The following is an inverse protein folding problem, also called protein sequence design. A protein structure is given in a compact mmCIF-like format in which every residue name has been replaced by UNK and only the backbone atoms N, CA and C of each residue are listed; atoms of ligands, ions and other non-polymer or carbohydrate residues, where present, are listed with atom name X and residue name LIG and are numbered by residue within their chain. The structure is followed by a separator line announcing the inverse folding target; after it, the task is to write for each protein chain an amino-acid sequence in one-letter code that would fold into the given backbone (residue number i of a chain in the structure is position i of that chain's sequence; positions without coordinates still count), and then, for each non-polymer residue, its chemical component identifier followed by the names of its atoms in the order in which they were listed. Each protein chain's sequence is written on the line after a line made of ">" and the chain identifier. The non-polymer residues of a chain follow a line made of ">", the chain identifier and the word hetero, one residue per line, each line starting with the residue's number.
data_IF_589379169940
#
_entry.id   IF_589379169940
#
_cell.length_a   1.000
_cell.length_b   1.000
_cell.length_c   1.000
_cell.angle_alpha   90.00
_cell.angle_beta   90.00
_cell.angle_gamma   90.00
#
_symmetry.space_group_name_H-M   'P 1'
#
loop_
_entity.id
_entity.type
_entity.pdbx_description
1 polymer ?
#
# COMPACT_ATOMS: atom_id res chain seq x y z
N UNK A 1 27.07 -54.90 6.15
CA UNK A 1 26.83 -53.38 5.54
C UNK A 1 26.11 -52.50 6.48
N UNK A 2 26.86 -51.64 6.59
CA UNK A 2 26.54 -50.48 7.99
C UNK A 2 25.94 -49.10 6.89
N UNK A 3 24.51 -48.91 7.16
CA UNK A 3 23.88 -47.79 6.46
C UNK A 3 24.40 -46.89 7.01
N UNK A 4 25.00 -45.89 6.38
CA UNK A 4 25.47 -44.75 6.80
C UNK A 4 23.95 -43.63 6.39
N UNK A 5 23.89 -42.90 7.94
CA UNK A 5 22.39 -42.10 8.25
C UNK A 5 23.26 -41.02 7.63
N UNK A 6 23.45 -39.97 6.63
CA UNK A 6 23.67 -38.97 6.68
C UNK A 6 22.60 -37.95 7.00
N UNK A 7 22.52 -37.30 8.50
CA UNK A 7 22.53 -36.80 9.01
C UNK A 7 22.42 -35.07 8.47
N UNK A 8 21.43 -34.73 7.38
CA UNK A 8 21.32 -33.63 6.92
C UNK A 8 20.92 -32.77 8.66
N UNK A 9 21.59 -31.90 8.96
CA UNK A 9 21.98 -31.16 9.62
C UNK A 9 20.97 -29.49 8.96
N UNK A 10 19.49 -29.43 8.85
CA UNK A 10 19.13 -28.20 8.46
C UNK A 10 19.17 -26.97 9.43
N UNK A 11 20.18 -26.33 8.82
CA UNK A 11 20.94 -25.15 9.35
C UNK A 11 19.80 -24.44 9.53
N UNK A 12 18.99 -24.27 10.89
CA UNK A 12 17.86 -23.65 11.53
C UNK A 12 18.78 -22.66 12.05
N UNK A 13 18.84 -21.86 11.13
CA UNK A 13 19.30 -20.50 10.94
C UNK A 13 18.09 -19.85 11.49
N UNK A 14 18.18 -19.25 13.38
CA UNK A 14 17.29 -18.72 14.06
C UNK A 14 16.61 -17.01 13.83
N UNK A 15 15.19 -16.76 13.91
CA UNK A 15 14.79 -16.03 13.69
C UNK A 15 15.81 -14.68 13.26
N UNK A 16 15.88 -14.07 11.81
CA UNK A 16 17.06 -12.90 11.48
C UNK A 16 16.18 -12.14 13.12
N UNK A 17 17.44 -11.17 13.54
CA UNK A 17 17.05 -10.42 14.69
C UNK A 17 17.68 -9.18 13.85
N UNK A 18 17.39 -7.91 14.66
CA UNK A 18 16.77 -6.77 14.50
C UNK A 18 16.43 -6.41 13.19
N UNK A 19 17.09 -4.78 12.23
CA UNK A 19 16.57 -4.89 11.34
C UNK A 19 16.04 -5.56 9.75
N UNK A 20 16.93 -6.43 9.95
CA UNK A 20 17.02 -7.32 8.73
C UNK A 20 16.13 -8.20 8.82
N UNK A 21 15.48 -8.37 10.50
CA UNK A 21 14.02 -9.21 10.66
C UNK A 21 12.60 -8.52 9.20
N UNK A 22 12.96 -7.10 9.85
CA UNK A 22 11.54 -6.40 9.34
C UNK A 22 11.68 -6.06 8.11
N UNK A 23 13.45 -6.09 7.33
CA UNK A 23 12.96 -5.98 5.46
C UNK A 23 13.11 -7.29 4.93
N UNK A 24 13.22 -8.51 5.21
CA UNK A 24 12.86 -10.11 4.96
C UNK A 24 11.63 -10.78 5.80
N UNK A 25 11.18 -10.60 6.92
CA UNK A 25 10.07 -11.04 7.10
C UNK A 25 8.80 -11.38 5.94
N UNK A 26 8.56 -12.97 6.33
CA UNK A 26 7.65 -13.48 5.57
C UNK A 26 6.07 -13.96 6.36
N UNK A 27 6.39 -13.32 7.77
CA UNK A 27 5.29 -13.41 8.69
C UNK A 27 4.29 -12.65 8.51
N UNK A 28 2.98 -13.00 8.36
CA UNK A 28 1.51 -11.52 8.25
C UNK A 28 1.67 -10.99 8.94
N UNK A 29 1.99 -11.24 10.10
CA UNK A 29 1.70 -10.15 11.79
C UNK A 29 2.72 -9.12 10.93
N UNK A 30 3.65 -9.46 11.03
CA UNK A 30 4.87 -8.49 11.04
C UNK A 30 4.72 -7.87 9.90
N UNK A 31 4.69 -8.12 8.88
CA UNK A 31 4.02 -7.66 7.63
C UNK A 31 2.85 -6.65 7.48
N UNK A 32 1.87 -6.83 8.77
CA UNK A 32 0.25 -6.34 8.67
C UNK A 32 0.99 -4.80 9.91
N UNK A 33 1.80 -5.37 10.55
CA UNK A 33 2.60 -4.12 11.46
C UNK A 33 3.20 -3.09 10.62
N UNK A 34 3.86 -3.40 9.76
CA UNK A 34 4.51 -2.46 8.80
C UNK A 34 3.73 -1.63 8.04
N UNK A 35 2.53 -1.98 7.56
CA UNK A 35 1.92 -1.46 6.83
C UNK A 35 0.98 -0.43 7.72
N UNK A 36 0.80 -1.01 9.02
CA UNK A 36 -0.25 0.14 10.10
C UNK A 36 0.72 1.10 10.38
N UNK A 37 2.27 0.57 10.49
CA UNK A 37 3.29 1.68 11.15
C UNK A 37 3.45 3.00 9.62
N UNK A 38 3.54 2.32 8.30
CA UNK A 38 3.77 2.87 6.90
C UNK A 38 2.46 4.40 6.86
N UNK A 39 1.06 3.51 7.49
CA UNK A 39 0.25 3.90 7.22
C UNK A 39 -0.10 5.27 8.13
N UNK A 40 0.52 4.92 9.44
CA UNK A 40 0.48 6.04 10.37
C UNK A 40 1.13 7.04 9.94
N UNK A 41 2.33 6.94 9.83
CA UNK A 41 2.96 7.86 9.18
C UNK A 41 2.89 8.80 8.08
N UNK A 42 2.07 8.67 7.15
CA UNK A 42 1.70 8.92 6.23
C UNK A 42 -0.04 9.75 6.73
N UNK A 43 -0.90 9.01 7.40
CA UNK A 43 -1.58 9.71 8.29
C UNK A 43 -1.04 11.01 8.89
N UNK A 44 0.04 10.89 9.47
CA UNK A 44 0.61 12.04 9.82
C UNK A 44 0.99 13.08 9.07
N UNK A 45 1.61 12.63 8.27
CA UNK A 45 2.11 13.54 6.68
C UNK A 45 1.17 14.28 6.20
N UNK A 46 -0.09 13.90 5.74
CA UNK A 46 -1.15 14.38 5.40
C UNK A 46 -2.08 14.78 6.03
N UNK A 47 -2.31 14.92 7.64
CA UNK A 47 -2.63 15.48 8.89
C UNK A 47 -2.21 17.18 8.75
N UNK A 48 -0.79 16.71 8.67
CA UNK A 48 -0.18 18.34 8.72
C UNK A 48 -0.18 19.19 7.36
N UNK A 49 -0.56 18.39 6.65
CA UNK A 49 -0.62 18.91 5.00
C UNK A 49 -2.53 19.65 5.07
N UNK A 50 -3.08 19.21 5.96
CA UNK A 50 -4.61 19.16 6.15
C UNK A 50 -4.22 20.88 7.01
N UNK A 51 -3.80 20.52 8.21
CA UNK A 51 -3.45 21.70 8.73
C UNK A 51 -2.91 22.68 8.02
N UNK A 52 -1.88 22.42 7.34
CA UNK A 52 -1.77 23.77 6.44
C UNK A 52 -2.57 24.53 5.54
N UNK A 53 -3.94 23.38 4.53
CA UNK A 53 -5.01 23.85 4.44
C UNK A 53 -5.66 25.00 4.41
N UNK A 54 -5.97 24.40 5.89
CA UNK A 54 -6.73 24.91 7.70
C UNK A 54 -6.76 25.97 7.49
N UNK A 55 -4.73 26.47 8.20
CA UNK A 55 -4.40 27.37 7.93
C UNK A 55 -4.64 28.17 6.72
N UNK A 56 -4.60 27.85 5.76
CA UNK A 56 -4.43 28.83 4.54
C UNK A 56 -5.83 29.82 4.58
N UNK A 57 -7.17 28.45 5.24
CA UNK A 57 -8.41 29.23 4.75
C UNK A 57 -9.08 30.10 5.76
N UNK A 58 -8.40 30.47 7.12
CA UNK A 58 -8.61 31.02 8.08
C UNK A 58 -9.65 32.23 7.65
N UNK A 59 -9.01 33.02 7.04
CA UNK A 59 -9.56 34.01 6.65
C UNK A 59 -9.65 34.27 5.05
N UNK A 60 -10.26 35.22 4.32
CA UNK A 60 -10.47 35.50 3.19
C UNK A 60 -9.43 35.51 2.36
N UNK A 61 -9.07 35.34 1.19
CA UNK A 61 -7.52 35.98 0.67
C UNK A 61 -6.64 34.64 0.96
N UNK A 62 -5.20 35.43 0.19
CA UNK A 62 -4.02 34.89 0.36
C UNK A 62 -3.12 34.87 1.37
N UNK A 63 -3.29 34.25 2.52
CA UNK A 63 -2.75 34.34 3.58
C UNK A 63 -1.13 34.04 3.52
N UNK A 64 -0.95 32.31 3.81
CA UNK A 64 0.28 32.48 4.08
C UNK A 64 1.51 31.40 2.55
N UNK A 65 0.30 31.48 1.59
CA UNK A 65 0.47 30.55 0.35
C UNK A 65 0.32 30.85 -0.98
N UNK A 66 0.83 30.80 -1.69
CA UNK A 66 0.44 31.09 -3.07
C UNK A 66 -0.42 29.87 -3.64
N UNK A 67 -2.01 30.44 -4.88
CA UNK A 67 -2.24 29.32 -4.83
C UNK A 67 -2.11 28.54 -5.83
N UNK A 68 -0.62 28.23 -6.41
CA UNK A 68 0.25 27.04 -7.09
C UNK A 68 0.81 25.88 -6.07
N UNK A 69 0.73 26.62 -4.94
CA UNK A 69 1.59 25.28 -3.22
C UNK A 69 -0.02 25.17 -2.78
N UNK A 70 -0.77 26.03 -2.74
CA UNK A 70 -1.84 25.27 -2.34
C UNK A 70 -2.89 24.22 -2.98
N UNK A 71 -2.81 24.61 -4.25
CA UNK A 71 -3.55 23.56 -5.43
C UNK A 71 -2.65 22.29 -4.79
N UNK A 72 -0.99 21.92 -4.65
CA UNK A 72 -0.12 21.67 -4.73
C UNK A 72 -0.45 20.31 -3.08
N UNK A 73 -0.60 21.39 -2.33
CA UNK A 73 -1.13 20.90 -1.13
C UNK A 73 -2.15 20.16 -0.58
N UNK A 74 -3.20 20.95 -1.16
CA UNK A 74 -4.56 20.05 -1.40
C UNK A 74 -4.17 18.77 -2.27
N UNK A 75 -3.80 18.40 -3.41
CA UNK A 75 -3.56 17.33 -4.09
C UNK A 75 -2.63 16.57 -3.50
N UNK A 76 -1.55 16.71 -2.74
CA UNK A 76 -0.59 15.55 -1.98
C UNK A 76 -1.43 15.09 -0.78
N UNK A 77 -2.61 16.13 -0.01
CA UNK A 77 -3.22 16.01 0.80
C UNK A 77 -4.13 14.78 0.67
N UNK A 78 -4.54 14.49 -0.47
CA UNK A 78 -5.42 13.77 -1.00
C UNK A 78 -4.97 12.56 -0.94
N UNK A 79 -3.89 12.39 -2.06
CA UNK A 79 -2.93 10.86 -2.22
C UNK A 79 -2.46 10.71 -1.21
N UNK A 80 -1.82 11.52 -0.19
CA UNK A 80 -1.31 10.68 0.74
C UNK A 80 -2.23 9.93 1.90
N UNK A 81 -3.47 10.65 2.24
CA UNK A 81 -4.22 10.27 2.82
C UNK A 81 -4.82 9.08 2.01
N UNK A 82 -5.57 9.10 0.73
CA UNK A 82 -6.18 8.07 0.77
C UNK A 82 -5.21 6.75 0.07
N UNK A 83 -3.90 6.95 -0.36
CA UNK A 83 -3.22 5.98 -0.88
C UNK A 83 -1.91 5.30 0.25
N UNK A 84 -1.63 6.46 1.21
CA UNK A 84 -0.86 6.23 1.61
C UNK A 84 -1.14 5.72 2.88
N UNK A 85 -2.57 6.52 3.67
CA UNK A 85 -3.01 6.25 4.79
C UNK A 85 -3.75 5.51 5.11
N UNK A 86 -4.88 5.40 4.51
CA UNK A 86 -6.80 4.75 4.68
C UNK A 86 -6.46 3.07 3.93
N UNK A 87 -5.75 3.12 2.60
CA UNK A 87 -5.78 1.88 2.54
C UNK A 87 -4.17 1.02 2.51
N UNK A 88 -3.16 1.60 3.11
CA UNK A 88 -2.44 0.86 3.67
C UNK A 88 -3.22 0.50 5.03
N UNK A 89 -3.66 1.21 5.98
CA UNK A 89 -4.17 0.70 7.16
C UNK A 89 -5.16 -0.34 7.29
N UNK A 90 -5.91 -0.26 6.20
CA UNK A 90 -7.11 -1.59 5.97
C UNK A 90 -6.28 -3.06 5.41
N UNK A 91 -5.01 -2.95 4.47
CA UNK A 91 -3.84 -3.63 3.99
C UNK A 91 -3.54 -4.34 5.45
N UNK A 92 -2.84 -3.56 6.11
CA UNK A 92 -2.50 -3.73 7.32
C UNK A 92 -3.90 -4.61 8.31
N UNK A 93 -4.73 -4.35 8.75
CA UNK A 93 -5.69 -5.19 9.17
C UNK A 93 -6.19 -6.62 8.44
N UNK A 94 -5.94 -6.46 6.96
CA UNK A 94 -6.29 -7.71 6.38
C UNK A 94 -5.13 -8.51 6.58
N UNK A 95 -4.04 -8.25 6.94
CA UNK A 95 -2.79 -9.02 6.60
C UNK A 95 -2.87 -9.77 8.47
N UNK A 96 -2.88 -8.91 9.11
CA UNK A 96 -3.28 -9.28 10.89
C UNK A 96 -4.26 -10.39 11.28
N UNK A 97 -5.50 -10.19 10.64
CA UNK A 97 -6.79 -10.30 10.94
C UNK A 97 -7.26 -11.59 9.86
N UNK A 98 -7.66 -11.74 8.64
CA UNK A 98 -8.24 -13.16 7.52
C UNK A 98 -7.15 -13.93 7.87
N UNK A 99 -5.58 -14.43 8.00
CA UNK A 99 -5.21 -15.52 8.51
C UNK A 99 -5.71 -16.45 9.38
N UNK A 100 -5.82 -15.53 10.99
CA UNK A 100 -6.12 -15.72 11.86
C UNK A 100 -7.65 -16.05 12.32
N UNK A 101 -9.04 -15.46 11.32
CA UNK A 101 -10.13 -15.48 11.18
C UNK A 101 -10.19 -16.77 10.64
N UNK A 102 -9.56 -17.06 9.56
CA UNK A 102 -9.68 -18.36 8.83
C UNK A 102 -8.98 -19.46 9.10
N UNK A 103 -8.08 -19.40 10.35
CA UNK A 103 -7.02 -20.33 10.93
C UNK A 103 -5.91 -20.98 10.10
N UNK A 104 -6.01 -20.02 9.17
CA UNK A 104 -4.73 -19.79 8.38
C UNK A 104 -3.49 -20.29 9.20
N UNK A 105 -2.38 -20.50 8.79
CA UNK A 105 -0.64 -20.10 9.81
C UNK A 105 -0.42 -19.00 9.08
N UNK A 106 -0.28 -18.91 8.13
CA UNK A 106 -0.02 -17.84 7.22
C UNK A 106 -0.32 -17.26 5.97
N UNK A 107 -0.23 -16.16 5.30
CA UNK A 107 -0.70 -16.16 4.30
C UNK A 107 0.10 -16.80 2.76
N UNK A 108 -0.66 -17.38 2.03
CA UNK A 108 -0.88 -18.15 1.27
C UNK A 108 0.73 -17.58 0.43
N UNK A 109 1.06 -16.72 -0.33
CA UNK A 109 2.28 -16.44 -1.03
C UNK A 109 3.31 -14.97 0.10
N UNK A 110 3.52 -15.64 1.08
CA UNK A 110 4.45 -14.86 2.08
C UNK A 110 5.80 -13.59 1.38
N UNK A 111 6.52 -14.69 0.43
CA UNK A 111 7.71 -13.55 -0.27
C UNK A 111 6.94 -12.34 -0.92
N UNK A 112 5.97 -12.83 -1.67
CA UNK A 112 5.04 -11.62 -2.19
C UNK A 112 4.66 -10.58 -1.57
N UNK A 113 3.96 -11.15 -0.55
CA UNK A 113 3.39 -10.62 0.64
C UNK A 113 3.91 -9.07 0.95
N UNK A 114 5.79 -10.02 1.27
CA UNK A 114 6.52 -8.64 1.94
C UNK A 114 6.75 -7.74 0.53
N UNK A 115 7.11 -7.86 -0.89
CA UNK A 115 7.09 -7.08 -2.04
C UNK A 115 6.08 -5.97 -1.81
N UNK A 116 4.93 -6.58 -1.93
CA UNK A 116 4.20 -5.77 -2.36
C UNK A 116 4.25 -4.76 -1.05
N UNK A 117 4.52 -5.26 0.05
CA UNK A 117 4.49 -4.09 1.12
C UNK A 117 5.78 -3.17 0.61
N UNK A 118 7.01 -3.34 0.24
CA UNK A 118 8.24 -2.56 0.12
C UNK A 118 7.85 -1.86 -1.03
N UNK A 119 7.41 -2.43 -2.33
CA UNK A 119 7.19 -1.34 -3.08
C UNK A 119 5.96 -0.08 -2.89
N UNK A 120 5.06 -0.08 -1.89
CA UNK A 120 4.42 1.04 -1.32
C UNK A 120 5.23 2.34 -1.14
N UNK A 121 6.26 1.72 -0.03
CA UNK A 121 7.10 2.95 0.67
C UNK A 121 8.30 3.54 -0.53
N UNK A 122 8.47 2.88 -1.84
CA UNK A 122 9.14 3.05 -3.04
C UNK A 122 8.30 3.86 -3.72
N UNK A 123 7.17 3.68 -3.82
CA UNK A 123 6.34 4.76 -4.77
C UNK A 123 6.08 5.77 -3.86
N UNK A 124 6.03 5.99 -2.80
CA UNK A 124 5.78 6.90 -1.66
C UNK A 124 6.76 8.19 -1.97
N UNK A 125 8.11 7.68 -1.69
CA UNK A 125 9.49 8.26 -1.76
C UNK A 125 9.70 9.05 -3.40
N UNK A 126 9.10 8.65 -4.58
CA UNK A 126 9.44 8.73 -5.76
C UNK A 126 8.50 9.52 -5.77
N UNK A 127 6.90 9.69 -5.51
CA UNK A 127 6.02 10.97 -5.21
C UNK A 127 6.31 11.83 -4.78
N UNK A 128 7.03 11.63 -3.19
CA UNK A 128 7.51 12.89 -2.45
C UNK A 128 8.79 13.69 -2.72
N UNK A 129 9.70 13.20 -3.57
CA UNK A 129 10.65 13.82 -4.34
C UNK A 129 10.34 14.87 -5.44
N UNK A 130 8.96 14.60 -6.08
CA UNK A 130 8.77 15.58 -7.08
C UNK A 130 8.67 16.92 -5.77
N UNK A 131 8.32 16.87 -4.75
CA UNK A 131 8.72 18.25 -3.70
C UNK A 131 9.97 18.84 -3.69
N UNK A 132 10.83 18.54 -4.53
CA UNK A 132 12.38 19.53 -4.44
C UNK A 132 12.71 19.34 -6.25
N UNK A 133 11.81 18.69 -6.99
CA UNK A 133 12.11 19.15 -8.15
C UNK A 133 10.96 20.47 -9.07
N UNK A 134 11.78 20.88 -10.05
CA UNK A 134 11.46 21.90 -10.95
C UNK A 134 9.71 21.97 -11.09
N UNK A 135 8.76 22.59 -10.98
CA UNK A 135 7.41 22.74 -10.83
C UNK A 135 6.96 22.29 -9.22
N UNK A 136 7.92 21.44 -8.79
CA UNK A 136 6.91 20.78 -7.10
C UNK A 136 6.39 19.88 -7.53
N UNK A 137 5.80 19.93 -6.33
CA UNK A 137 4.50 18.86 -6.02
C UNK A 137 3.31 18.51 -7.16
N UNK A 138 2.42 18.11 -7.38
CA UNK A 138 2.24 18.27 -8.56
C UNK A 138 0.14 18.48 -7.93
N UNK A 139 -0.24 19.46 -8.87
CA UNK A 139 -0.89 20.74 -7.94
C UNK A 139 -2.05 20.23 -8.99
N UNK A 140 -2.78 19.28 -9.71
CA UNK A 140 -3.60 19.09 -10.90
C UNK A 140 -5.04 18.33 -9.82
N UNK A 141 -4.82 18.00 -8.47
CA UNK A 141 -6.00 17.26 -7.91
C UNK A 141 -5.72 15.66 -7.40
N UNK A 142 -6.15 15.10 -7.16
CA UNK A 142 -5.94 13.61 -6.72
C UNK A 142 -6.43 12.61 -7.65
N UNK A 143 -7.64 13.30 -8.56
CA UNK A 143 -8.33 12.92 -9.49
C UNK A 143 -7.75 12.81 -11.30
N UNK A 144 -6.49 13.51 -10.62
CA UNK A 144 -5.77 13.72 -12.22
C UNK A 144 -6.70 14.06 -13.55
N UNK A 145 -7.29 15.04 -13.48
CA UNK A 145 -7.98 15.06 -14.81
C UNK A 145 -7.04 16.00 -15.79
N UNK A 146 -7.42 15.65 -16.78
CA UNK A 146 -6.43 15.96 -18.03
C UNK A 146 -7.43 17.40 -18.35
N UNK A 147 -7.21 18.74 -19.06
CA UNK A 147 -5.63 18.78 -19.43
C UNK A 147 -4.76 19.29 -18.13
N UNK A 148 -5.42 19.62 -16.76
CA UNK A 148 -4.29 20.10 -15.88
C UNK A 148 -3.42 19.00 -15.59
N UNK A 149 -3.41 18.00 -15.42
CA UNK A 149 -2.44 16.79 -15.26
C UNK A 149 -1.73 16.81 -16.11
N UNK A 150 -2.21 17.05 -17.58
CA UNK A 150 -0.79 17.11 -18.63
C UNK A 150 0.15 17.74 -18.58
N UNK A 151 -0.33 19.03 -17.94
CA UNK A 151 -0.02 20.14 -18.21
C UNK A 151 1.50 20.48 -16.94
N UNK A 152 1.58 19.69 -16.24
CA UNK A 152 2.80 19.39 -15.00
C UNK A 152 3.92 18.71 -15.48
N UNK A 153 5.36 19.33 -15.29
CA UNK A 153 6.30 18.78 -15.85
C UNK A 153 6.83 17.82 -15.11
N UNK A 154 6.64 17.26 -14.26
CA UNK A 154 7.25 16.27 -13.54
C UNK A 154 5.49 14.70 -13.33
N UNK A 155 5.01 14.99 -14.47
CA UNK A 155 3.79 14.11 -14.61
C UNK A 155 4.37 12.26 -14.49
N UNK A 156 5.45 12.28 -15.43
CA UNK A 156 6.35 10.75 -15.58
C UNK A 156 6.36 10.30 -14.39
N UNK A 157 7.13 11.25 -13.12
CA UNK A 157 6.79 10.70 -11.90
C UNK A 157 5.85 10.27 -10.96
N UNK A 158 4.64 11.08 -11.21
CA UNK A 158 3.53 10.77 -10.75
C UNK A 158 3.32 9.16 -11.22
N UNK A 159 2.86 9.19 -12.33
CA UNK A 159 2.11 7.99 -13.49
C UNK A 159 3.12 6.44 -12.91
N UNK A 160 4.71 6.92 -12.39
CA UNK A 160 5.18 5.46 -12.24
C UNK A 160 5.46 5.20 -10.92
N UNK A 161 4.82 6.54 -9.96
CA UNK A 161 4.72 5.90 -8.72
C UNK A 161 3.35 5.57 -7.94
N UNK A 162 2.26 5.68 -8.92
CA UNK A 162 0.90 5.18 -8.95
C UNK A 162 0.96 3.93 -9.59
N UNK A 163 1.59 3.65 -10.91
CA UNK A 163 1.95 2.46 -11.17
C UNK A 163 2.51 1.09 -10.50
N UNK A 164 3.71 1.63 -9.77
CA UNK A 164 4.35 0.92 -8.34
C UNK A 164 3.28 0.34 -7.66
N UNK A 165 2.40 1.76 -7.20
CA UNK A 165 1.24 1.34 -6.10
C UNK A 165 0.29 0.12 -6.40
N UNK A 166 -0.32 0.53 -7.77
CA UNK A 166 -1.10 -0.42 -8.61
C UNK A 166 -0.31 -1.78 -8.12
N UNK A 167 1.06 -1.95 -8.74
CA UNK A 167 1.18 -3.83 -8.74
C UNK A 167 1.44 -4.00 -7.15
N UNK A 168 1.76 -2.95 -6.58
CA UNK A 168 1.47 -3.54 -5.14
C UNK A 168 -0.23 -3.85 -4.66
N UNK A 169 -1.36 -3.03 -5.01
CA UNK A 169 -2.32 -3.57 -4.79
C UNK A 169 -2.73 -4.55 -5.47
N UNK A 170 -2.18 -5.11 -6.83
CA UNK A 170 -2.67 -6.10 -7.54
C UNK A 170 -2.26 -7.68 -6.90
N UNK A 171 -0.37 -7.41 -6.15
CA UNK A 171 0.04 -8.33 -5.44
C UNK A 171 -0.78 -9.04 -4.01
N UNK A 172 -0.79 -8.11 -3.73
CA UNK A 172 -1.75 -8.04 -2.40
C UNK A 172 -3.17 -8.48 -2.29
N UNK A 173 -4.26 -8.39 -3.34
CA UNK A 173 -5.34 -8.87 -3.96
C UNK A 173 -5.07 -10.47 -4.24
N UNK A 174 -4.14 -10.90 -4.84
CA UNK A 174 -4.15 -12.18 -5.18
C UNK A 174 -3.93 -12.63 -3.83
N UNK A 175 -2.67 -12.78 -3.33
CA UNK A 175 -2.54 -13.39 -2.03
C UNK A 175 -3.55 -13.36 -0.95
N UNK A 176 -4.46 -11.95 -0.98
CA UNK A 176 -5.73 -12.26 -0.32
C UNK A 176 -6.63 -13.35 -0.66
N UNK A 177 -7.23 -13.35 -2.23
CA UNK A 177 -7.56 -14.39 -2.50
C UNK A 177 -7.23 -15.67 -2.33
N UNK A 178 -5.80 -15.85 -2.67
CA UNK A 178 -5.40 -17.32 -3.02
C UNK A 178 -5.34 -17.91 -1.62
N UNK A 179 -5.00 -17.22 -0.22
CA UNK A 179 -5.16 -17.19 1.11
C UNK A 179 -6.86 -17.43 1.65
N UNK A 180 -7.40 -17.35 1.28
CA UNK A 180 -8.88 -17.35 1.66
C UNK A 180 -9.40 -18.54 1.06
N UNK A 181 -9.20 -18.88 -0.49
CA UNK A 181 -9.63 -19.40 -1.37
C UNK A 181 -8.66 -21.56 -0.83
N UNK A 182 -7.43 -21.18 -0.22
CA UNK A 182 -7.15 -22.72 -0.40
C UNK A 182 -6.67 -22.70 0.96
N UNK A 183 -6.49 -22.10 1.83
CA UNK A 183 -6.19 -22.33 3.39
C UNK A 183 -7.07 -22.26 4.30
N UNK A 184 -8.48 -21.63 4.28
CA UNK A 184 -9.45 -22.28 5.56
C UNK A 184 -9.19 -23.29 6.15
N UNK A 185 -9.34 -23.46 7.45
CA UNK A 185 -9.31 -24.15 8.19
C UNK A 185 -10.34 -25.36 8.00
N UNK A 186 -10.35 -26.86 8.35
CA UNK A 186 -10.84 -27.91 7.63
C UNK A 186 -12.52 -27.62 8.04
N UNK A 187 -13.22 -27.70 7.16
CA UNK A 187 -14.48 -27.70 7.78
C UNK A 187 -15.29 -26.39 7.48
N UNK A 188 -14.27 -25.31 7.46
CA UNK A 188 -14.76 -24.23 7.02
C UNK A 188 -15.30 -23.84 5.58
N UNK A 189 -16.53 -23.87 5.93
CA UNK A 189 -17.26 -23.44 3.63
C UNK A 189 -17.02 -21.88 3.99
N UNK A 190 -17.06 -21.22 2.66
CA UNK A 190 -17.79 -19.64 2.26
C UNK A 190 -18.67 -19.35 3.46
N UNK A 191 -19.71 -19.55 3.51
CA UNK A 191 -20.52 -19.55 4.33
C UNK A 191 -20.62 -19.39 5.92
N UNK A 192 -19.68 -20.00 6.15
CA UNK A 192 -19.43 -19.92 7.15
C UNK A 192 -17.98 -18.84 8.00
N UNK A 193 -17.41 -18.17 7.07
CA UNK A 193 -16.31 -16.80 6.73
C UNK A 193 -17.09 -15.84 7.38
N UNK A 194 -16.30 -15.02 8.28
CA UNK A 194 -16.80 -13.91 9.11
C UNK A 194 -16.93 -12.58 8.26
N UNK A 195 -17.72 -11.85 8.40
CA UNK A 195 -17.79 -10.64 7.24
C UNK A 195 -16.50 -9.84 6.93
N UNK A 196 -15.74 -9.61 8.01
CA UNK A 196 -14.83 -9.28 7.23
C UNK A 196 -13.77 -10.06 6.23
N UNK A 197 -14.20 -11.00 6.06
CA UNK A 197 -13.07 -12.06 5.29
C UNK A 197 -13.95 -11.62 4.40
N UNK A 198 -15.07 -12.34 4.18
CA UNK A 198 -16.21 -11.37 3.02
C UNK A 198 -15.90 -10.28 1.94
N UNK A 199 -15.75 -9.45 2.96
CA UNK A 199 -15.64 -7.83 2.21
C UNK A 199 -14.25 -7.68 1.68
N UNK A 200 -13.07 -8.26 2.38
CA UNK A 200 -11.70 -8.32 1.98
C UNK A 200 -11.72 -9.30 0.60
N UNK A 201 -12.64 -10.77 0.59
CA UNK A 201 -12.88 -11.41 -1.13
C UNK A 201 -12.87 -10.81 -2.06
N UNK A 202 -14.09 -9.48 -1.87
CA UNK A 202 -14.91 -9.09 -2.80
C UNK A 202 -14.18 -8.11 -2.99
N UNK A 203 -12.85 -7.05 -2.03
CA UNK A 203 -12.36 -6.39 -2.47
C UNK A 203 -11.47 -6.35 -3.60
N UNK A 204 -10.69 -7.80 -2.68
CA UNK A 204 -9.58 -8.35 -3.83
C UNK A 204 -9.82 -8.32 -5.42
N UNK A 205 -11.11 -9.52 -5.41
CA UNK A 205 -11.51 -9.71 -7.10
C UNK A 205 -11.78 -7.92 -7.85
N UNK A 206 -12.53 -7.12 -6.82
CA UNK A 206 -12.61 -5.62 -7.70
C UNK A 206 -11.07 -4.68 -7.80
N UNK A 207 -9.99 -5.01 -7.08
CA UNK A 207 -8.85 -4.71 -7.10
C UNK A 207 -8.37 -4.99 -8.32
N UNK A 208 -8.49 -6.39 -8.57
CA UNK A 208 -7.67 -6.85 -9.91
C UNK A 208 -8.66 -6.56 -10.81
N UNK A 209 -9.90 -6.72 -11.14
CA UNK A 209 -10.50 -6.11 -12.22
C UNK A 209 -10.07 -4.40 -12.50
N UNK A 210 -10.06 -3.52 -11.67
CA UNK A 210 -10.19 -2.49 -12.04
C UNK A 210 -8.81 -1.45 -11.60
N UNK A 211 -7.66 -2.23 -11.04
CA UNK A 211 -6.19 -1.52 -11.16
C UNK A 211 -5.70 -1.89 -12.20
N UNK A 212 -5.85 -2.94 -13.42
CA UNK A 212 -5.25 -2.52 -14.73
C UNK A 212 -5.76 -1.69 -15.88
N UNK A 213 -7.16 -1.37 -15.51
CA UNK A 213 -7.83 -0.09 -15.68
C UNK A 213 -7.61 1.08 -15.82
N UNK A 214 -7.17 1.25 -14.44
CA UNK A 214 -6.55 2.31 -13.72
C UNK A 214 -5.15 2.68 -14.24
N UNK A 215 -4.34 1.77 -14.59
CA UNK A 215 -2.96 1.97 -14.67
C UNK A 215 -2.99 2.12 -16.73
N UNK A 216 -4.17 1.84 -17.19
CA UNK A 216 -4.21 1.84 -18.73
C UNK A 216 -4.52 3.64 -18.92
N UNK A 217 -5.42 4.09 -18.01
CA UNK A 217 -6.07 5.34 -18.11
C UNK A 217 -4.87 6.31 -17.41
N UNK A 218 -4.29 6.06 -16.75
CA UNK A 218 -2.73 7.09 -16.09
C UNK A 218 -1.74 7.06 -17.05
N UNK A 219 -1.96 5.68 -17.76
CA UNK A 219 -0.56 5.36 -18.88
C UNK A 219 -1.07 6.28 -20.30
N UNK A 220 -2.39 6.62 -20.75
CA UNK A 220 -2.63 7.21 -21.82
C UNK A 220 -2.51 9.16 -20.90
N UNK A 221 -2.22 9.60 -19.75
CA UNK A 221 -1.97 10.94 -19.34
C UNK A 221 -1.00 11.36 -20.63
#
# INVERSE_FOLDING_TARGET
>A
MSAVIENHEHDHHGPQKGILRWLFTTNHKDIGTLYLWFSFLMFLTGGAMAMGIRAELFEPGLQLMDPIRYNQLVTMHGLIMIFGAVMPAFVGLANWLIPMQIGAPDMALPRMNNLSFWLLPSAFIILLSTAFMEGGMPGFGWTFYAPLSTNYPNIAYFVFAVHIMGVSSIMGSINVIVTIMNMRAPGMTLMQMPLFVWSWLITAYLLIAVMPVLAGAVTML
#
